data_IF_976174515060
#
_entry.id   IF_976174515060
#
_cell.length_a   1.000
_cell.length_b   1.000
_cell.length_c   1.000
_cell.angle_alpha   90.00
_cell.angle_beta   90.00
_cell.angle_gamma   90.00
#
_symmetry.space_group_name_H-M   'P 1'
#
loop_
_entity.id
_entity.type
_entity.pdbx_description
1 polymer ?
#
# COMPACT_ATOMS: atom_id res chain seq x y z
N UNK A 1 -5.68 10.58 -10.54
CA UNK A 1 -4.89 9.92 -9.81
C UNK A 1 -6.01 8.40 -10.12
N UNK A 2 -5.26 6.74 -9.78
CA UNK A 2 -5.95 5.77 -10.54
C UNK A 2 -5.84 4.48 -9.28
N UNK A 3 -7.24 4.21 -9.19
CA UNK A 3 -7.58 3.52 -7.63
C UNK A 3 -7.52 2.18 -8.11
N UNK A 4 -7.31 1.15 -7.23
CA UNK A 4 -7.93 -0.40 -7.17
C UNK A 4 -7.81 -0.78 -5.61
N UNK A 5 -8.61 -1.82 -6.27
CA UNK A 5 -8.74 -3.05 -4.79
C UNK A 5 -7.25 -3.84 -4.59
N UNK A 6 -7.16 -3.72 -3.70
CA UNK A 6 -5.88 -4.86 -3.02
C UNK A 6 -6.24 -6.00 -2.40
N UNK A 7 -5.62 -7.17 -2.45
CA UNK A 7 -5.92 -7.80 -1.00
C UNK A 7 -4.97 -7.69 0.35
N UNK A 8 -5.86 -8.02 1.24
CA UNK A 8 -5.21 -7.89 2.65
C UNK A 8 -4.33 -8.68 2.79
N UNK A 9 -3.74 -9.53 2.10
CA UNK A 9 -2.71 -10.17 2.66
C UNK A 9 -1.17 -9.29 2.85
N UNK A 10 -1.52 -8.23 1.79
CA UNK A 10 -0.41 -7.49 2.12
C UNK A 10 -0.33 -6.95 3.17
N UNK A 11 -1.24 -6.97 4.50
CA UNK A 11 -1.18 -6.02 5.54
C UNK A 11 -0.38 -7.50 6.73
N UNK A 12 -0.44 -8.71 6.11
CA UNK A 12 0.51 -9.80 6.83
C UNK A 12 1.68 -9.38 7.86
N UNK A 13 1.82 -9.52 8.63
CA UNK A 13 3.01 -9.16 9.50
C UNK A 13 2.83 -7.44 10.14
N UNK A 14 1.66 -6.91 9.93
CA UNK A 14 1.29 -5.15 10.83
C UNK A 14 -0.09 -5.61 11.36
N UNK A 15 -0.45 -6.49 10.99
CA UNK A 15 -2.41 -7.10 11.41
C UNK A 15 -2.00 -8.43 12.11
N UNK A 16 -2.41 -8.62 13.43
CA UNK A 16 -2.57 -9.48 14.27
C UNK A 16 -3.55 -10.35 14.75
N UNK A 17 -4.19 -11.63 15.12
CA UNK A 17 -5.26 -11.71 15.47
C UNK A 17 -6.40 -11.23 14.83
N UNK A 18 -7.62 -10.44 16.10
CA UNK A 18 -8.60 -10.39 15.50
C UNK A 18 -8.33 -9.16 14.42
N UNK A 19 -7.63 -8.18 14.96
CA UNK A 19 -7.27 -7.40 14.10
C UNK A 19 -6.87 -7.48 12.22
N UNK A 20 -6.73 -8.85 12.08
CA UNK A 20 -6.53 -9.43 10.95
C UNK A 20 -7.67 -9.61 10.23
N UNK A 21 -8.80 -10.75 11.42
CA UNK A 21 -9.92 -11.00 10.90
C UNK A 21 -10.68 -9.97 10.55
N UNK A 22 -10.91 -8.84 11.04
CA UNK A 22 -11.33 -7.52 10.89
C UNK A 22 -11.03 -7.05 9.59
N UNK A 23 -10.34 -7.07 9.29
CA UNK A 23 -9.44 -6.53 7.84
C UNK A 23 -10.47 -6.90 6.74
N UNK A 24 -10.87 -6.17 5.63
CA UNK A 24 -11.53 -6.40 4.76
C UNK A 24 -10.48 -7.50 4.01
N UNK A 25 -10.97 -8.48 2.84
CA UNK A 25 -10.52 -8.85 2.06
C UNK A 25 -9.90 -8.51 1.07
N UNK A 26 -10.95 -7.28 0.24
CA UNK A 26 -10.19 -6.43 -0.28
C UNK A 26 -10.21 -4.99 -0.20
N UNK A 27 -8.98 -4.74 0.14
CA UNK A 27 -8.81 -3.09 0.77
C UNK A 27 -8.48 -2.00 -0.76
N UNK A 28 -9.25 -1.47 -0.18
CA UNK A 28 -8.93 0.08 -1.05
C UNK A 28 -7.34 0.47 -1.55
N UNK A 29 -6.86 0.77 -2.40
CA UNK A 29 -5.18 1.61 -2.72
C UNK A 29 -5.17 2.40 -3.82
N UNK A 30 -4.82 3.79 -3.40
CA UNK A 30 -4.86 4.30 -4.77
C UNK A 30 -3.06 4.86 -4.98
N UNK A 31 -2.69 5.25 -6.00
CA UNK A 31 -1.61 6.08 -6.55
C UNK A 31 -1.53 7.07 -7.49
N UNK A 32 -0.93 8.28 -7.79
CA UNK A 32 -0.97 9.10 -8.59
C UNK A 32 -0.02 8.79 -10.02
N UNK A 33 -0.51 9.20 -11.35
CA UNK A 33 0.02 9.25 -12.21
C UNK A 33 0.24 10.70 -12.78
N UNK A 34 1.38 10.78 -13.32
CA UNK A 34 2.23 12.12 -13.84
C UNK A 34 2.34 11.83 -15.36
N UNK A 35 1.79 13.28 -16.02
CA UNK A 35 2.57 13.04 -17.35
C UNK A 35 3.69 13.47 -17.39
N UNK A 36 4.70 12.79 -17.64
CA UNK A 36 6.11 13.14 -18.13
C UNK A 36 6.87 12.74 -19.15
N UNK A 37 7.20 14.09 -19.77
CA UNK A 37 7.60 14.01 -21.72
C UNK A 37 6.50 13.14 -21.96
N UNK A 38 5.39 13.32 -22.22
CA UNK A 38 4.34 12.47 -23.02
C UNK A 38 3.65 11.81 -22.72
N UNK A 39 4.26 10.82 -21.68
CA UNK A 39 3.97 9.64 -21.10
C UNK A 39 3.27 9.77 -20.02
N UNK A 40 2.62 9.07 -19.58
CA UNK A 40 2.11 8.54 -18.18
C UNK A 40 2.75 7.37 -17.38
N UNK A 41 3.17 8.09 -16.21
CA UNK A 41 4.03 7.97 -15.41
C UNK A 41 3.65 7.05 -13.78
N UNK A 42 3.44 6.23 -13.33
CA UNK A 42 3.05 5.57 -12.42
C UNK A 42 3.62 6.19 -11.19
N UNK A 43 3.42 6.85 -10.13
CA UNK A 43 4.49 7.26 -8.97
C UNK A 43 3.63 6.42 -7.52
N UNK A 44 3.41 5.19 -7.66
CA UNK A 44 3.06 4.07 -6.93
C UNK A 44 4.25 4.12 -5.51
N UNK A 45 5.59 3.76 -5.65
CA UNK A 45 6.76 3.86 -4.76
C UNK A 45 6.20 4.83 -3.93
N UNK A 46 5.98 5.82 -4.00
CA UNK A 46 5.99 6.87 -2.61
C UNK A 46 4.83 6.74 -1.41
N UNK A 47 4.05 5.53 -1.58
CA UNK A 47 3.22 4.65 -0.84
C UNK A 47 3.94 4.60 0.34
N UNK A 48 5.17 3.95 0.56
CA UNK A 48 6.09 3.27 1.01
C UNK A 48 7.44 4.64 1.15
N UNK A 49 7.52 4.65 2.69
CA UNK A 49 9.02 5.80 2.79
C UNK A 49 10.25 5.17 3.49
N UNK A 50 11.01 5.36 2.47
CA UNK A 50 12.57 4.46 2.60
C UNK A 50 12.88 4.46 3.90
N UNK A 51 13.05 5.28 5.28
CA UNK A 51 13.15 4.88 6.49
C UNK A 51 12.41 3.30 7.07
N UNK A 52 10.96 3.37 6.31
CA UNK A 52 10.54 1.94 6.89
C UNK A 52 10.92 0.59 6.00
N UNK A 53 11.19 0.87 4.95
CA UNK A 53 11.54 0.32 3.85
C UNK A 53 12.98 -0.33 4.23
N UNK A 54 13.98 0.51 4.66
CA UNK A 54 15.19 0.05 4.83
C UNK A 54 15.22 -1.27 6.38
N UNK A 55 14.26 -0.39 7.28
CA UNK A 55 14.12 -1.51 9.09
C UNK A 55 14.27 -2.54 8.42
N UNK A 56 13.16 -2.71 7.35
CA UNK A 56 12.16 -4.04 7.01
C UNK A 56 13.09 -4.94 6.42
N UNK A 57 13.78 -4.42 5.23
CA UNK A 57 14.93 -5.09 4.86
C UNK A 57 15.99 -5.85 5.77
N UNK A 58 16.61 -5.21 6.64
CA UNK A 58 17.47 -5.48 7.90
C UNK A 58 17.04 -6.23 8.49
N UNK A 59 15.71 -6.15 8.97
CA UNK A 59 14.40 -7.81 9.60
C UNK A 59 14.89 -8.61 8.80
N UNK A 60 14.59 -8.35 7.75
CA UNK A 60 14.94 -9.75 7.01
C UNK A 60 15.84 -10.04 6.06
N UNK A 61 17.23 -9.92 6.92
CA UNK A 61 18.47 -9.72 6.01
C UNK A 61 18.31 -10.65 4.85
N UNK A 62 18.63 -11.61 4.97
CA UNK A 62 18.71 -12.79 4.18
C UNK A 62 17.71 -13.40 3.61
N UNK A 63 16.81 -12.48 3.13
CA UNK A 63 15.78 -12.87 2.20
C UNK A 63 15.74 -11.90 1.09
N UNK A 64 15.86 -13.04 0.03
CA UNK A 64 16.05 -12.62 -1.29
C UNK A 64 14.63 -12.99 -2.24
N UNK A 65 14.49 -12.55 -3.57
CA UNK A 65 13.42 -12.57 -4.51
C UNK A 65 12.08 -11.72 -4.19
N UNK A 66 11.01 -12.26 -4.49
CA UNK A 66 9.31 -11.80 -4.33
C UNK A 66 8.85 -11.33 -2.86
N UNK A 67 8.54 -10.44 -2.27
CA UNK A 67 8.02 -10.31 -0.91
C UNK A 67 7.04 -9.93 -1.05
N UNK A 68 5.74 -10.60 -0.20
CA UNK A 68 4.26 -9.95 -0.25
C UNK A 68 3.97 -10.14 1.81
N UNK A 69 3.26 -9.04 1.98
CA UNK A 69 3.29 -8.63 3.28
C UNK A 69 4.21 -7.44 3.44
N UNK A 70 3.65 -6.95 5.19
CA UNK A 70 4.26 -5.33 5.71
C UNK A 70 3.98 -4.63 4.80
N UNK A 71 2.59 -4.48 4.25
CA UNK A 71 2.29 -3.78 3.23
C UNK A 71 3.00 -3.18 1.67
N UNK A 72 3.90 -3.98 1.34
CA UNK A 72 4.23 -4.17 0.12
C UNK A 72 4.33 -5.72 -0.70
N UNK A 73 4.07 -5.51 -1.67
CA UNK A 73 4.22 -6.80 -2.53
C UNK A 73 4.88 -6.40 -3.81
N UNK A 74 6.15 -7.10 -3.93
CA UNK A 74 7.46 -7.03 -5.00
C UNK A 74 8.05 -7.85 -5.06
N UNK A 75 8.43 -8.38 -6.54
CA UNK A 75 9.19 -9.60 -7.12
C UNK A 75 10.87 -8.94 -6.26
N UNK A 76 11.61 -7.99 -6.16
CA UNK A 76 12.70 -7.65 -5.99
C UNK A 76 12.56 -7.08 -4.51
N UNK A 77 12.34 -7.86 -3.44
CA UNK A 77 12.21 -7.11 -2.10
C UNK A 77 13.98 -6.01 -2.18
N UNK A 78 15.21 -6.64 -2.07
CA UNK A 78 16.26 -5.51 -2.11
C UNK A 78 16.17 -4.61 -2.81
N UNK A 79 15.66 -4.48 -4.06
CA UNK A 79 15.77 -3.60 -4.79
C UNK A 79 14.29 -3.00 -5.60
N UNK A 80 13.50 -3.22 -4.30
CA UNK A 80 12.43 -2.53 -5.42
C UNK A 80 12.21 -0.98 -6.32
N UNK A 81 11.65 -1.01 -7.48
CA UNK A 81 11.46 0.27 -8.17
C UNK A 81 10.86 1.27 -7.56
N UNK A 82 11.16 1.87 -6.14
CA UNK A 82 10.38 2.97 -5.52
C UNK A 82 11.15 4.15 -5.65
N UNK A 83 12.11 3.93 -6.28
CA UNK A 83 13.41 5.72 -6.59
C UNK A 83 12.41 5.83 -8.16
N UNK A 84 11.78 7.31 -8.34
CA UNK A 84 11.72 7.40 -9.50
C UNK A 84 13.07 8.00 -10.47
N UNK A 85 13.13 7.62 -11.05
CA UNK A 85 14.20 7.17 -12.37
C UNK A 85 13.62 8.07 -13.71
N UNK A 86 12.50 8.45 -13.80
CA UNK A 86 11.80 9.02 -14.84
C UNK A 86 10.48 7.72 -15.36
N UNK A 87 11.17 6.93 -15.14
CA UNK A 87 9.89 5.61 -15.11
C UNK A 87 8.58 5.26 -13.99
N UNK A 88 7.91 4.43 -14.47
CA UNK A 88 7.20 3.43 -13.34
C UNK A 88 8.11 3.53 -11.78
N UNK A 89 7.29 3.39 -10.59
CA UNK A 89 7.82 2.98 -9.58
C UNK A 89 6.54 2.33 -9.11
N UNK A 90 6.84 0.85 -8.01
CA UNK A 90 5.91 0.16 -7.37
C UNK A 90 6.40 -0.37 -5.98
N UNK A 91 5.27 -0.80 -5.72
CA UNK A 91 5.49 -1.41 -4.46
C UNK A 91 4.76 -1.74 -4.06
N UNK A 92 2.67 -1.98 -4.42
CA UNK A 92 2.33 -3.25 -4.08
C UNK A 92 1.83 -3.51 -5.14
N UNK A 93 1.94 -3.52 -6.63
CA UNK A 93 1.11 -3.62 -7.91
C UNK A 93 0.85 -5.03 -8.28
N UNK A 94 1.65 -5.68 -7.38
CA UNK A 94 1.43 -7.46 -7.54
C UNK A 94 0.72 -7.69 -6.91
N UNK A 95 -0.15 -6.92 -5.64
CA UNK A 95 -1.41 -7.34 -4.71
C UNK A 95 -2.78 -6.56 -5.41
N UNK A 96 -2.77 -6.09 -6.78
CA UNK A 96 -3.79 -5.75 -7.02
C UNK A 96 -5.39 -6.52 -7.74
N UNK A 97 -6.45 -6.75 -7.19
CA UNK A 97 -7.06 -7.50 -7.54
C UNK A 97 -8.05 -7.09 -8.71
N UNK A 98 -8.06 -5.89 -8.45
CA UNK A 98 -9.46 -5.46 -9.84
C UNK A 98 -8.98 -3.80 -9.62
N UNK A 99 -9.03 -3.30 -10.83
CA UNK A 99 -8.72 -1.75 -11.38
C UNK A 99 -9.96 -1.13 -11.46
N UNK A 100 -10.12 -0.30 -10.55
CA UNK A 100 -11.37 0.76 -10.34
C UNK A 100 -11.79 1.83 -11.17
N UNK A 101 -10.18 2.33 -11.94
CA UNK A 101 -10.24 3.38 -12.92
C UNK A 101 -9.48 4.46 -12.38
N UNK A 102 -9.19 5.71 -13.35
CA UNK A 102 -8.65 6.66 -13.13
C UNK A 102 -9.60 7.70 -13.00
N UNK A 103 -9.70 8.37 -11.38
CA UNK A 103 -10.04 9.97 -11.33
C UNK A 103 -9.39 10.62 -11.01
N UNK A 104 -9.86 12.19 -11.51
CA UNK A 104 -9.45 13.70 -11.92
C UNK A 104 -9.14 14.12 -10.03
N UNK A 105 -9.92 13.36 -9.09
CA UNK A 105 -9.76 13.98 -7.42
C UNK A 105 -9.86 13.00 -6.85
N UNK A 106 -9.46 12.80 -5.68
CA UNK A 106 -10.77 11.82 -4.56
C UNK A 106 -11.96 11.82 -4.38
N UNK A 107 -12.46 13.16 -4.61
CA UNK A 107 -14.04 13.19 -4.34
C UNK A 107 -14.19 12.67 -5.11
N UNK A 108 -14.26 12.96 -6.29
CA UNK A 108 -14.61 11.99 -7.80
C UNK A 108 -14.99 10.74 -7.49
N UNK A 109 -13.54 9.82 -6.97
CA UNK A 109 -14.00 8.77 -6.31
C UNK A 109 -14.83 8.44 -5.33
N UNK A 110 -15.07 9.12 -4.26
CA UNK A 110 -15.73 8.91 -3.18
C UNK A 110 -17.42 8.86 -3.76
N UNK A 111 -17.38 10.12 -4.46
CA UNK A 111 -18.78 9.83 -5.31
C UNK A 111 -19.19 9.00 -6.20
N UNK A 112 -18.52 8.08 -6.91
CA UNK A 112 -18.46 7.11 -7.61
C UNK A 112 -18.64 5.59 -6.98
N UNK A 113 -17.47 5.71 -5.78
CA UNK A 113 -17.21 4.54 -4.71
C UNK A 113 -17.65 4.96 -3.31
N UNK A 114 -18.94 5.41 -2.41
CA UNK A 114 -19.04 5.75 -1.44
C UNK A 114 -18.64 4.64 -0.62
N UNK A 115 -18.51 3.86 -0.59
CA UNK A 115 -18.73 2.02 0.10
C UNK A 115 -16.84 2.96 0.59
N UNK A 116 -16.36 3.14 -0.10
CA UNK A 116 -14.39 3.65 0.51
C UNK A 116 -14.67 4.42 1.50
N UNK A 117 -15.01 5.83 1.24
CA UNK A 117 -15.86 6.74 2.26
C UNK A 117 -16.00 6.07 3.75
N UNK A 118 -17.26 5.35 3.44
CA UNK A 118 -18.10 4.51 4.26
C UNK A 118 -17.35 3.80 5.05
N UNK A 119 -16.23 3.26 4.70
CA UNK A 119 -15.46 2.46 5.47
C UNK A 119 -14.41 2.75 5.88
N UNK A 120 -14.09 4.02 5.65
CA UNK A 120 -13.00 4.88 5.85
C UNK A 120 -13.16 5.28 7.32
N UNK A 121 -14.90 5.97 7.36
CA UNK A 121 -14.80 6.48 8.58
C UNK A 121 -15.78 5.84 9.46
N UNK A 122 -15.57 4.26 9.06
CA UNK A 122 -16.03 3.14 10.29
C UNK A 122 -15.56 3.12 11.60
N UNK A 123 -16.38 3.08 12.65
CA UNK A 123 -15.53 2.66 13.92
C UNK A 123 -13.99 1.88 14.01
N UNK A 124 -14.76 0.29 12.85
CA UNK A 124 -13.75 -0.32 12.88
C UNK A 124 -12.39 -0.13 12.31
N UNK A 125 -12.50 0.70 11.18
CA UNK A 125 -11.26 0.82 10.83
C UNK A 125 -10.45 2.21 11.20
N UNK A 126 -11.53 2.93 11.77
CA UNK A 126 -10.78 4.83 12.70
C UNK A 126 -10.12 3.96 13.78
N UNK A 127 -10.92 3.56 15.20
CA UNK A 127 -10.38 2.84 16.48
C UNK A 127 -9.72 1.67 16.23
N UNK A 128 -9.89 0.53 15.79
CA UNK A 128 -8.93 -0.82 15.58
C UNK A 128 -8.34 -0.89 14.66
N UNK A 129 -8.35 -0.65 12.89
CA UNK A 129 -7.12 -1.56 12.40
C UNK A 129 -6.34 0.14 12.12
N UNK A 130 -6.78 1.06 11.97
CA UNK A 130 -5.37 2.22 11.57
C UNK A 130 -4.66 2.78 12.62
N UNK A 131 -5.16 2.53 13.94
CA UNK A 131 -4.03 2.91 15.37
C UNK A 131 -3.20 1.38 15.08
N UNK A 132 -3.34 0.14 15.09
CA UNK A 132 -2.72 -0.86 15.15
C UNK A 132 -1.88 -1.06 13.47
N UNK A 133 -2.35 -0.90 12.59
CA UNK A 133 -1.20 -0.57 11.04
C UNK A 133 0.17 0.50 11.11
N UNK A 134 -0.84 1.63 12.10
CA UNK A 134 0.24 2.64 12.73
C UNK A 134 1.09 2.29 13.69
N UNK A 135 0.79 1.66 14.76
CA UNK A 135 2.04 1.10 15.70
C UNK A 135 2.70 0.13 15.01
N UNK A 136 2.42 -0.77 14.16
CA UNK A 136 2.98 -1.67 13.71
C UNK A 136 4.18 -1.37 12.67
N UNK A 137 3.60 -0.26 11.59
CA UNK A 137 5.20 0.15 10.89
C UNK A 137 5.48 1.20 11.64
N UNK A 138 5.23 1.89 12.55
CA UNK A 138 6.27 2.47 13.18
C UNK A 138 7.47 2.38 14.33
N UNK A 139 6.77 0.44 14.74
CA UNK A 139 7.62 -0.63 15.34
C UNK A 139 8.83 -0.37 14.62
N UNK A 140 8.41 -1.36 13.29
CA UNK A 140 9.54 -1.75 12.12
C UNK A 140 10.07 -0.64 11.70
N UNK A 141 9.75 0.76 11.60
CA UNK A 141 10.56 1.56 11.14
C UNK A 141 11.40 2.48 12.06
N UNK A 142 11.25 1.68 13.41
CA UNK A 142 11.92 1.98 14.60
C UNK A 142 13.29 0.69 15.01
N UNK A 143 13.29 0.08 14.22
CA UNK A 143 13.48 -1.33 14.66
C UNK A 143 13.10 -2.17 15.41
N UNK A 144 11.97 -2.14 15.77
CA UNK A 144 11.16 -2.88 17.13
C UNK A 144 10.08 -3.71 16.71
#
# INVERSE_FOLDING_TARGET
MHASSIDRHIYRGLLKGLSAKLCPRSCFHSWVEVDFKGTWVSLEGLVIDKPYLTKLQERFSDYMGSFHGYGIAVLNFRNPPINWEETDTTIRDKAIKKDIGIFSDPDELFADHPEIMQWTQSLTYSCILRPRVNKSIKRIRTGK
#
